data_IF_796254233285
#
_entry.id   IF_796254233285
#
_cell.length_a   1.000
_cell.length_b   1.000
_cell.length_c   1.000
_cell.angle_alpha   90.00
_cell.angle_beta   90.00
_cell.angle_gamma   90.00
#
_symmetry.space_group_name_H-M   'P 1'
#
loop_
_entity.id
_entity.type
_entity.pdbx_description
1 polymer ?
#
# COMPACT_ATOMS: atom_id res chain seq x y z
N UNK A 1 -3.06 9.88 25.15
CA UNK A 1 -1.91 8.82 25.22
C UNK A 1 -2.06 7.98 23.77
N UNK A 2 -0.93 7.74 23.16
CA UNK A 2 -0.38 7.51 21.78
C UNK A 2 -1.85 5.94 21.65
N UNK A 3 -2.82 6.29 20.80
CA UNK A 3 -3.69 5.26 19.96
C UNK A 3 -2.86 3.81 19.77
N UNK A 4 -2.83 3.16 20.13
CA UNK A 4 -1.86 1.65 19.71
C UNK A 4 -2.98 0.17 19.46
N UNK A 5 -3.84 0.54 18.92
CA UNK A 5 -4.67 0.05 18.16
C UNK A 5 -4.13 -0.94 17.19
N UNK A 6 -4.53 -1.91 16.62
CA UNK A 6 -4.39 -2.95 15.86
C UNK A 6 -4.62 -1.80 14.52
N UNK A 7 -5.40 -1.26 14.38
CA UNK A 7 -6.15 -0.64 13.18
C UNK A 7 -5.38 0.99 13.47
N UNK A 8 -4.18 1.15 14.07
CA UNK A 8 -3.73 2.65 13.88
C UNK A 8 -3.13 2.72 12.67
N UNK A 9 -3.26 3.67 11.88
CA UNK A 9 -3.01 4.46 10.79
C UNK A 9 -1.59 4.25 10.74
N UNK A 10 -0.34 5.24 11.46
CA UNK A 10 0.60 4.80 11.62
C UNK A 10 1.21 3.44 11.40
N UNK A 11 0.63 2.86 11.91
CA UNK A 11 1.33 1.13 12.05
C UNK A 11 1.15 0.56 10.73
N UNK A 12 -0.55 0.51 10.37
CA UNK A 12 -0.61 0.10 8.36
C UNK A 12 0.10 0.92 7.94
N UNK A 13 0.81 2.26 7.85
CA UNK A 13 1.14 2.82 7.18
C UNK A 13 3.19 2.01 7.43
N UNK A 14 3.55 2.23 8.18
CA UNK A 14 4.40 1.82 8.59
C UNK A 14 5.12 0.36 8.21
N UNK A 15 4.04 -0.58 8.37
CA UNK A 15 4.07 -2.30 8.28
C UNK A 15 4.02 -2.02 6.42
N UNK A 16 3.36 -1.61 6.20
CA UNK A 16 3.46 -1.21 4.13
C UNK A 16 4.94 -0.66 3.50
N UNK A 17 5.28 0.60 4.62
CA UNK A 17 6.81 1.35 4.40
C UNK A 17 7.90 0.47 4.26
N UNK A 18 8.09 -0.71 5.54
CA UNK A 18 8.50 -1.79 6.45
C UNK A 18 8.98 -2.77 4.78
N UNK A 19 8.05 -3.12 4.61
CA UNK A 19 7.61 -4.09 3.57
C UNK A 19 8.15 -3.36 2.24
N UNK A 20 8.38 -2.67 1.65
CA UNK A 20 8.69 -1.98 0.56
C UNK A 20 10.56 -1.77 0.98
N UNK A 21 10.65 -1.26 2.04
CA UNK A 21 11.52 -1.00 2.42
C UNK A 21 12.85 -2.35 2.40
N UNK A 22 12.39 -3.42 3.18
CA UNK A 22 12.85 -4.85 3.45
C UNK A 22 13.43 -5.17 2.05
N UNK A 23 12.51 -5.28 1.07
CA UNK A 23 12.64 -5.47 -0.33
C UNK A 23 13.64 -4.65 -1.29
N UNK A 24 14.30 -3.56 -0.72
CA UNK A 24 15.42 -2.67 -1.32
C UNK A 24 14.52 -1.45 -2.17
N UNK A 25 13.77 -1.34 -1.98
CA UNK A 25 12.89 0.34 -2.32
C UNK A 25 12.96 1.47 -2.29
N UNK A 26 13.68 2.27 -2.65
CA UNK A 26 13.84 3.80 -2.15
C UNK A 26 12.20 4.56 -2.31
N UNK A 27 11.68 4.52 -0.97
CA UNK A 27 10.34 4.92 -0.61
C UNK A 27 10.44 6.74 -0.84
N UNK A 28 9.60 7.15 -1.13
CA UNK A 28 9.05 8.57 -1.32
C UNK A 28 7.48 8.88 -0.74
N UNK A 29 7.08 10.04 -0.39
CA UNK A 29 5.92 10.17 -0.58
C UNK A 29 5.30 10.50 -2.01
N UNK A 30 3.82 10.16 -2.02
CA UNK A 30 3.31 10.03 -3.24
C UNK A 30 1.91 11.11 -3.40
N UNK A 31 1.48 11.59 -2.53
CA UNK A 31 0.43 12.94 -2.57
C UNK A 31 0.73 13.54 -3.32
N UNK A 32 1.75 13.83 -4.57
CA UNK A 32 1.66 14.72 -5.96
C UNK A 32 0.99 13.42 -6.76
N UNK A 33 0.94 12.54 -7.02
CA UNK A 33 0.03 11.49 -7.78
C UNK A 33 -1.27 11.13 -6.99
N UNK A 34 -1.74 11.43 -5.86
CA UNK A 34 -2.65 10.55 -5.21
C UNK A 34 -2.57 9.38 -4.28
N UNK A 35 -1.84 8.78 -4.21
CA UNK A 35 -1.15 7.80 -3.78
C UNK A 35 0.13 7.60 -2.78
N UNK A 36 -0.62 7.00 -1.63
CA UNK A 36 0.75 7.37 -0.47
C UNK A 36 2.11 6.84 -0.30
N UNK A 37 2.71 5.97 -1.28
CA UNK A 37 3.97 6.00 -1.40
C UNK A 37 4.42 5.91 -3.17
N UNK A 38 5.27 6.10 -3.52
CA UNK A 38 6.26 6.23 -4.25
C UNK A 38 7.46 5.25 -4.31
N UNK A 39 7.53 4.22 -5.45
CA UNK A 39 8.68 3.32 -4.97
C UNK A 39 9.49 3.78 -6.09
N UNK A 40 10.79 3.74 -5.88
CA UNK A 40 11.81 3.91 -6.97
C UNK A 40 12.99 2.68 -6.48
N UNK A 41 13.82 2.24 -7.98
CA UNK A 41 14.57 1.57 -7.68
C UNK A 41 16.37 2.01 -6.88
N UNK A 42 16.67 2.98 -7.45
CA UNK A 42 17.49 3.42 -6.91
C UNK A 42 17.79 5.11 -6.05
N UNK A 43 16.19 5.63 -6.51
CA UNK A 43 16.24 6.98 -5.76
C UNK A 43 15.98 8.04 -6.86
N UNK A 44 15.56 9.45 -6.39
CA UNK A 44 14.78 10.09 -7.48
C UNK A 44 16.21 10.65 -8.46
N UNK A 45 17.36 10.95 -7.43
CA UNK A 45 18.51 11.36 -8.89
C UNK A 45 19.03 10.38 -9.62
N UNK A 46 18.59 9.50 -9.55
CA UNK A 46 19.05 7.83 -10.61
C UNK A 46 18.23 7.32 -11.05
N UNK A 47 16.50 7.79 -10.73
CA UNK A 47 15.56 6.88 -11.78
C UNK A 47 14.43 7.73 -11.59
N UNK A 48 13.32 7.95 -12.35
CA UNK A 48 11.90 7.94 -12.13
C UNK A 48 11.46 6.71 -11.27
N UNK A 49 10.28 7.18 -10.50
CA UNK A 49 9.78 6.31 -9.90
C UNK A 49 8.68 4.82 -10.74
N UNK A 50 8.99 3.80 -10.09
CA UNK A 50 8.39 2.65 -11.10
C UNK A 50 7.03 2.31 -10.52
N UNK A 51 6.38 2.63 -9.21
CA UNK A 51 5.45 2.16 -8.89
C UNK A 51 5.12 3.58 -8.23
N UNK A 52 3.36 3.60 -7.84
CA UNK A 52 2.63 4.50 -7.17
C UNK A 52 1.18 3.55 -6.26
N UNK A 53 1.88 3.17 -4.79
CA UNK A 53 1.54 2.95 -4.26
C UNK A 53 0.49 3.24 -3.33
N UNK A 54 -0.93 2.82 -2.75
CA UNK A 54 -1.78 2.54 -2.20
C UNK A 54 -1.89 1.49 -1.03
N UNK A 55 -2.21 1.82 0.39
CA UNK A 55 -2.27 1.00 1.27
C UNK A 55 -3.54 1.04 1.59
N UNK A 56 -3.88 -0.07 1.64
CA UNK A 56 -5.53 -1.08 1.86
C UNK A 56 -5.55 -2.15 2.98
N UNK A 57 -5.77 -1.14 3.90
CA UNK A 57 -6.10 -1.96 5.37
C UNK A 57 -7.57 -3.13 4.82
N UNK A 58 -7.36 -4.44 5.57
CA UNK A 58 -7.89 -5.64 5.48
C UNK A 58 -8.26 -5.94 6.79
N UNK A 59 -9.52 -5.78 7.41
CA UNK A 59 -9.62 -6.73 8.80
C UNK A 59 -10.30 -7.76 8.20
N UNK A 60 -10.56 -8.90 9.47
CA UNK A 60 -11.69 -10.01 9.31
C UNK A 60 -13.08 -9.65 9.23
N UNK A 61 -13.22 -8.64 9.87
CA UNK A 61 -14.87 -7.72 9.68
C UNK A 61 -15.07 -7.44 8.69
N UNK A 62 -15.84 -8.21 7.77
CA UNK A 62 -16.35 -7.30 6.61
C UNK A 62 -17.25 -6.15 6.72
N UNK A 63 -18.03 -6.32 7.93
CA UNK A 63 -18.27 -4.98 8.10
C UNK A 63 -17.74 -3.57 7.70
N UNK A 64 -16.37 -3.44 8.88
CA UNK A 64 -15.18 -2.10 8.63
C UNK A 64 -14.54 -2.39 6.79
N UNK A 65 -14.42 -3.72 6.20
CA UNK A 65 -13.87 -3.77 5.13
C UNK A 65 -14.56 -2.63 3.57
N UNK A 66 -16.34 -3.29 4.35
CA UNK A 66 -17.40 -1.97 3.52
C UNK A 66 -16.89 -0.79 3.48
N UNK A 67 -16.84 -0.44 4.98
CA UNK A 67 -16.88 1.13 5.35
C UNK A 67 -15.70 1.73 4.52
N UNK A 68 -14.64 1.25 4.63
CA UNK A 68 -13.26 1.67 3.83
C UNK A 68 -13.11 1.86 2.47
N UNK A 69 -13.78 0.10 1.72
CA UNK A 69 -14.21 0.07 -0.10
C UNK A 69 -14.26 0.83 -0.56
N UNK A 70 -13.47 1.46 -1.28
CA UNK A 70 -13.31 2.16 -2.36
C UNK A 70 -14.31 1.70 -4.20
N UNK A 71 -14.81 2.46 -4.43
CA UNK A 71 -15.71 2.47 -5.81
C UNK A 71 -14.78 2.36 -6.55
N UNK A 72 -15.29 1.78 -8.10
CA UNK A 72 -14.63 1.81 -9.29
C UNK A 72 -14.51 2.98 -9.65
N UNK A 73 -15.43 3.68 -9.36
CA UNK A 73 -14.86 5.48 -9.98
C UNK A 73 -13.65 5.59 -9.42
N UNK A 74 -13.27 5.91 -7.98
CA UNK A 74 -12.06 6.27 -7.29
C UNK A 74 -11.07 5.30 -7.96
N UNK A 75 -10.94 4.31 -8.19
CA UNK A 75 -9.89 3.04 -8.36
C UNK A 75 -9.33 3.53 -9.93
N UNK A 76 -10.83 3.91 -10.77
CA UNK A 76 -9.99 4.13 -12.13
C UNK A 76 -9.52 5.57 -12.37
N UNK A 77 -10.28 6.61 -11.46
CA UNK A 77 -9.86 7.96 -11.24
C UNK A 77 -7.72 7.51 -10.80
N UNK A 78 -7.59 7.12 -10.14
CA UNK A 78 -6.16 6.81 -9.34
C UNK A 78 -5.43 6.08 -10.24
N UNK A 79 -5.65 5.35 -11.33
CA UNK A 79 -5.17 4.56 -11.77
C UNK A 79 -5.13 5.16 -13.42
N UNK A 80 -5.88 6.48 -13.37
CA UNK A 80 -6.17 7.26 -14.79
C UNK A 80 -4.49 8.51 -14.47
N UNK A 81 -4.61 8.87 -13.58
CA UNK A 81 -3.73 9.64 -13.05
C UNK A 81 -2.00 9.14 -12.86
N UNK A 82 -2.01 8.11 -12.09
CA UNK A 82 -1.00 6.85 -12.39
C UNK A 82 -0.41 6.55 -13.60
N UNK A 83 -1.24 6.34 -14.28
CA UNK A 83 -0.63 5.61 -15.64
C UNK A 83 -0.48 6.44 -16.69
N UNK A 84 -1.08 8.00 -16.55
CA UNK A 84 -1.44 8.99 -17.37
C UNK A 84 0.32 9.84 -17.00
N UNK A 85 1.08 9.29 -15.62
CA UNK A 85 2.57 9.64 -16.04
C UNK A 85 3.32 8.50 -16.01
N UNK A 86 2.82 7.24 -16.24
CA UNK A 86 3.39 6.58 -17.06
C UNK A 86 4.27 5.25 -15.53
N UNK A 87 3.23 5.43 -14.46
CA UNK A 87 3.99 4.68 -13.43
C UNK A 87 3.00 3.36 -13.09
N UNK A 88 2.93 2.83 -12.69
CA UNK A 88 2.41 1.28 -12.04
C UNK A 88 1.70 1.49 -11.27
N UNK A 89 0.36 1.42 -10.56
CA UNK A 89 -0.21 1.63 -9.36
C UNK A 89 -0.12 -0.36 -8.67
N UNK A 90 -0.01 0.05 -7.63
CA UNK A 90 -0.30 -0.91 -6.68
C UNK A 90 -0.96 -0.76 -5.41
N UNK A 91 -1.97 -1.55 -5.49
CA UNK A 91 -3.11 -1.73 -4.29
C UNK A 91 -1.95 -2.49 -2.74
N UNK A 92 -1.49 -2.04 -2.48
CA UNK A 92 -0.64 -2.82 -0.93
C UNK A 92 -1.91 -2.70 0.12
N UNK A 93 -2.45 -4.47 0.06
CA UNK A 93 -3.05 -4.74 0.90
C UNK A 93 -2.35 -5.41 2.44
N UNK A 94 -3.09 -4.19 3.53
CA UNK A 94 -2.40 -4.91 4.99
C UNK A 94 -3.23 -5.52 5.70
N UNK A 95 -3.49 -7.01 5.90
CA UNK A 95 -4.16 -7.44 7.08
C UNK A 95 -3.86 -7.36 8.02
N UNK A 96 -5.39 -6.35 8.74
CA UNK A 96 -4.98 -5.91 10.23
C UNK A 96 -5.59 -7.05 11.33
N UNK A 97 -4.57 -7.62 12.04
CA UNK A 97 -5.02 -8.47 12.81
C UNK A 97 -6.14 -7.85 13.94
N UNK A 98 -7.19 -8.64 14.36
CA UNK A 98 -8.25 -8.49 15.72
C UNK A 98 -7.64 -7.98 17.14
N UNK A 99 -6.45 -8.56 17.41
CA UNK A 99 -5.99 -7.96 18.41
C UNK A 99 -4.72 -8.00 18.17
N UNK A 100 -3.66 -7.35 18.92
CA UNK A 100 -1.95 -7.14 18.85
C UNK A 100 -2.49 -7.60 20.56
N UNK A 101 -1.59 -9.32 20.54
CA UNK A 101 -1.09 -9.25 22.03
C UNK A 101 0.25 -8.46 22.34
N UNK A 102 0.53 -8.71 23.50
CA UNK A 102 1.59 -7.95 24.04
C UNK A 102 2.96 -8.20 23.37
N UNK A 103 3.65 -7.21 22.41
CA UNK A 103 4.68 -7.76 22.10
C UNK A 103 6.10 -6.67 22.26
N UNK A 104 7.17 -7.13 22.38
CA UNK A 104 8.10 -6.20 23.34
C UNK A 104 8.93 -5.87 22.18
N UNK A 105 9.20 -6.47 20.99
CA UNK A 105 10.04 -6.13 19.74
C UNK A 105 9.19 -5.45 18.52
N UNK A 106 9.80 -4.54 17.58
CA UNK A 106 8.75 -4.05 16.20
C UNK A 106 8.77 -4.99 15.58
N UNK A 107 9.64 -6.56 15.94
CA UNK A 107 10.11 -7.23 14.36
C UNK A 107 8.44 -8.07 14.98
N UNK A 108 8.20 -8.79 16.38
CA UNK A 108 7.39 -9.49 16.80
C UNK A 108 5.57 -8.30 15.78
N UNK A 109 5.91 -7.40 16.58
CA UNK A 109 4.77 -6.82 15.81
C UNK A 109 4.23 -6.43 14.33
N UNK A 110 5.46 -6.61 13.75
CA UNK A 110 5.50 -5.96 12.04
C UNK A 110 4.79 -8.02 11.85
N UNK A 111 5.45 -9.30 12.30
CA UNK A 111 5.03 -9.96 12.27
C UNK A 111 3.44 -10.41 11.97
N UNK A 112 3.17 -9.59 12.93
CA UNK A 112 1.65 -10.17 12.99
C UNK A 112 0.97 -9.98 11.62
N UNK A 113 1.24 -8.58 11.26
CA UNK A 113 0.60 -8.20 9.90
C UNK A 113 0.88 -8.53 8.81
N UNK A 114 0.39 -8.96 7.54
CA UNK A 114 0.20 -9.80 6.54
C UNK A 114 0.59 -8.57 5.10
N UNK A 115 1.31 -8.83 4.68
CA UNK A 115 0.93 -7.38 3.46
C UNK A 115 1.09 -8.67 2.21
N UNK A 116 -0.01 -8.19 1.10
CA UNK A 116 -0.35 -8.64 0.11
C UNK A 116 -0.53 -7.66 -0.91
N UNK A 117 0.26 -7.52 -2.24
CA UNK A 117 0.64 -7.05 -3.37
C UNK A 117 -0.49 -7.26 -4.84
N UNK A 118 -1.17 -6.15 -5.43
CA UNK A 118 -2.10 -5.98 -6.52
C UNK A 118 -1.82 -5.44 -7.67
N UNK A 119 -1.28 -5.84 -8.20
CA UNK A 119 -0.15 -4.47 -9.44
C UNK A 119 -1.49 -4.36 -9.97
N UNK A 120 -2.11 -3.48 -10.64
CA UNK A 120 -3.14 -3.08 -11.24
C UNK A 120 -2.29 -2.27 -12.75
N UNK A 121 -2.41 -3.28 -13.56
CA UNK A 121 -2.42 -3.16 -14.98
C UNK A 121 -4.05 -3.12 -16.04
N UNK A 122 -2.98 -1.97 -17.12
CA UNK A 122 -4.08 -1.89 -18.00
C UNK A 122 -4.45 -3.36 -18.87
N UNK A 123 -6.02 -4.32 -18.93
CA UNK A 123 -6.13 -5.21 -19.81
C UNK A 123 -5.59 -4.94 -20.98
N UNK A 124 -4.63 -5.34 -22.01
CA UNK A 124 -4.54 -5.09 -23.55
C UNK A 124 -4.93 -6.39 -24.37
N UNK A 125 -6.05 -6.81 -24.99
CA UNK A 125 -6.40 -7.88 -26.05
C UNK A 125 -5.11 -8.52 -26.11
N UNK A 126 -4.73 -7.86 -27.28
CA UNK A 126 -3.56 -7.87 -27.96
C UNK A 126 -1.84 -8.58 -26.95
N UNK A 127 -1.90 -8.52 -25.56
CA UNK A 127 -1.09 -8.34 -24.52
C UNK A 127 -1.25 -9.76 -23.77
N UNK A 128 -2.61 -9.70 -23.25
CA UNK A 128 -2.99 -10.69 -22.49
C UNK A 128 -3.97 -12.11 -22.77
N UNK A 129 -3.42 -12.26 -23.92
CA UNK A 129 -4.22 -13.31 -24.28
C UNK A 129 -3.26 -14.95 -24.18
#
# INVERSE_FOLDING_TARGET
MPDWSPDNSFIINYVAYHHYRSHGWCIRNGVKFGVDYLLYRRGPPFSHAEFGVIVVPIYSDESKNQLIRKDWSWSSGVNRVVGGVKKVLVLCYVEVPDCIDKWHTVEELLKKYKVRELVLRRWIPSRNR
#
